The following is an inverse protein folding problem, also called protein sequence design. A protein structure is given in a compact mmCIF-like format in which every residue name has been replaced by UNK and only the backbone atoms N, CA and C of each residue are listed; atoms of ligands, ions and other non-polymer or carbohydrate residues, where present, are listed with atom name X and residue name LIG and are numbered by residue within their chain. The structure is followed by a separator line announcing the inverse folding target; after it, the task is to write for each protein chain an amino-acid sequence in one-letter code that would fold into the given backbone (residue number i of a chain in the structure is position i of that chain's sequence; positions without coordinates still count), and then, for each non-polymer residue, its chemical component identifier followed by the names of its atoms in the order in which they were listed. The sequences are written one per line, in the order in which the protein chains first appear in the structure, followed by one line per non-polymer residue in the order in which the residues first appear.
data_IF_011154953849
#
_entry.id   IF_011154953849
#
_cell.length_a   1.000
_cell.length_b   1.000
_cell.length_c   1.000
_cell.angle_alpha   90.00
_cell.angle_beta   90.00
_cell.angle_gamma   90.00
#
_symmetry.space_group_name_H-M   'P 1'
#
loop_
_entity.id
_entity.type
_entity.pdbx_description
1 polymer ?
#
# COMPACT_ATOMS: atom_id res chain seq x y z
N UNK A 1 24.90 14.83 -27.71
CA UNK A 1 24.85 13.41 -27.87
C UNK A 1 25.17 13.08 -29.60
N UNK A 2 25.15 13.83 -30.31
CA UNK A 2 24.99 13.45 -31.39
C UNK A 2 26.33 12.81 -32.40
N UNK A 3 27.61 13.96 -31.54
CA UNK A 3 28.69 14.45 -32.20
C UNK A 3 29.57 12.91 -31.50
N UNK A 4 29.40 12.58 -30.83
CA UNK A 4 30.14 11.38 -30.23
C UNK A 4 30.45 10.01 -31.02
N UNK A 5 28.74 9.56 -31.53
CA UNK A 5 28.36 8.41 -31.99
C UNK A 5 29.07 8.65 -33.09
N UNK A 6 29.10 9.60 -34.12
CA UNK A 6 29.36 9.76 -35.28
C UNK A 6 31.43 9.84 -35.70
N UNK A 7 32.04 10.09 -34.49
CA UNK A 7 33.50 9.77 -34.13
C UNK A 7 33.63 8.39 -33.84
N UNK A 8 32.96 7.60 -33.26
CA UNK A 8 32.99 6.25 -33.01
C UNK A 8 32.89 5.40 -34.35
N UNK A 9 31.94 6.00 -34.90
CA UNK A 9 31.56 5.22 -36.24
C UNK A 9 32.88 5.09 -37.66
N UNK A 10 33.26 6.47 -37.18
CA UNK A 10 34.75 6.76 -38.13
C UNK A 10 35.65 6.45 -37.61
N UNK A 11 35.83 5.97 -36.44
CA UNK A 11 37.26 5.19 -35.90
C UNK A 11 37.35 4.12 -36.33
N UNK A 12 36.51 3.09 -36.53
CA UNK A 12 36.07 1.54 -36.53
C UNK A 12 36.61 1.60 -38.44
N UNK A 13 36.04 2.51 -39.17
CA UNK A 13 36.26 2.18 -40.61
C UNK A 13 37.69 2.18 -40.90
N UNK A 14 38.60 3.30 -40.05
CA UNK A 14 39.94 3.43 -40.45
C UNK A 14 40.71 2.17 -39.64
N UNK A 15 40.15 1.51 -38.87
CA UNK A 15 41.36 0.34 -38.69
C UNK A 15 41.74 -0.85 -38.94
N UNK A 16 41.23 -1.17 -40.35
CA UNK A 16 41.21 -2.51 -41.22
C UNK A 16 42.16 -2.72 -42.51
N UNK A 17 43.08 -1.78 -42.90
CA UNK A 17 43.52 -2.09 -43.60
C UNK A 17 44.91 -2.40 -43.15
N UNK A 18 45.69 -2.99 -42.40
CA UNK A 18 47.03 -3.08 -42.15
C UNK A 18 47.10 -4.56 -41.06
N UNK A 19 46.75 -5.91 -41.63
CA UNK A 19 47.25 -6.81 -41.52
C UNK A 19 47.53 -8.02 -42.44
N UNK A 20 48.24 -8.11 -42.80
CA UNK A 20 48.59 -9.12 -44.35
C UNK A 20 48.06 -10.63 -43.44
N UNK A 21 47.14 -10.97 -44.04
CA UNK A 21 46.72 -12.79 -43.55
C UNK A 21 46.38 -13.11 -45.16
N UNK A 22 47.57 -13.61 -45.21
CA UNK A 22 47.39 -15.11 -46.40
C UNK A 22 46.40 -16.00 -45.91
N UNK A 23 45.29 -15.90 -45.93
CA UNK A 23 43.80 -16.88 -45.41
C UNK A 23 43.34 -16.90 -46.69
N UNK A 24 42.76 -18.42 -46.73
CA UNK A 24 42.21 -19.19 -47.61
C UNK A 24 40.42 -18.22 -47.97
N UNK A 25 40.66 -17.96 -49.49
CA UNK A 25 39.24 -16.77 -49.71
C UNK A 25 37.66 -17.43 -49.71
N UNK A 26 37.58 -18.23 -48.01
CA UNK A 26 36.18 -18.37 -47.15
C UNK A 26 36.00 -17.56 -46.33
N UNK A 27 37.45 -17.29 -45.63
CA UNK A 27 37.62 -16.21 -44.25
C UNK A 27 37.44 -15.13 -44.98
N UNK A 28 37.51 -14.58 -45.87
CA UNK A 28 37.47 -13.42 -46.81
C UNK A 28 35.98 -12.75 -47.17
N UNK A 29 35.34 -13.85 -47.75
CA UNK A 29 33.59 -14.23 -47.97
C UNK A 29 32.87 -14.25 -46.65
N UNK A 30 33.42 -14.64 -45.69
CA UNK A 30 32.29 -14.78 -44.33
C UNK A 30 32.63 -13.16 -43.48
N UNK A 31 33.39 -12.99 -43.54
CA UNK A 31 33.93 -11.08 -42.90
C UNK A 31 33.36 -10.04 -44.01
N UNK A 32 33.20 -10.49 -45.69
CA UNK A 32 32.26 -9.80 -46.10
C UNK A 32 30.50 -9.38 -45.97
N UNK A 33 30.05 -10.93 -45.57
CA UNK A 33 29.14 -11.14 -45.46
C UNK A 33 28.52 -10.63 -43.89
N UNK A 34 29.56 -10.73 -42.59
CA UNK A 34 29.44 -9.83 -41.51
C UNK A 34 29.53 -8.36 -41.54
N UNK A 35 30.29 -7.77 -42.47
CA UNK A 35 30.21 -6.29 -43.23
C UNK A 35 28.72 -5.58 -43.69
N UNK A 36 28.27 -6.43 -44.39
CA UNK A 36 27.08 -6.48 -45.36
C UNK A 36 25.83 -6.27 -43.75
N UNK A 37 26.23 -7.76 -43.20
CA UNK A 37 24.44 -7.63 -42.25
C UNK A 37 25.23 -6.63 -41.55
N UNK A 38 26.02 -5.79 -41.07
CA UNK A 38 26.30 -4.78 -40.00
C UNK A 38 25.93 -3.22 -40.64
N UNK A 39 26.30 -3.23 -41.85
CA UNK A 39 25.78 -2.16 -42.85
C UNK A 39 24.38 -1.83 -42.67
N UNK A 40 23.66 -3.35 -43.20
CA UNK A 40 22.08 -2.95 -43.08
C UNK A 40 22.08 -2.84 -41.58
N UNK A 41 22.02 -3.50 -40.82
CA UNK A 41 21.62 -3.16 -39.33
C UNK A 41 21.67 -1.68 -39.26
N UNK A 42 22.90 -0.91 -39.75
CA UNK A 42 23.28 0.44 -38.81
C UNK A 42 22.61 1.03 -39.78
N UNK A 43 22.04 1.02 -40.77
CA UNK A 43 20.93 1.99 -41.51
C UNK A 43 19.67 1.21 -40.63
N UNK A 44 18.95 0.39 -40.96
CA UNK A 44 17.82 0.03 -39.82
C UNK A 44 17.38 0.70 -38.30
N UNK A 45 18.70 0.74 -37.42
CA UNK A 45 18.86 1.95 -36.28
C UNK A 45 19.00 2.72 -36.66
N UNK A 46 19.77 3.56 -38.06
CA UNK A 46 19.30 4.93 -38.25
C UNK A 46 18.57 5.70 -38.36
N UNK A 47 17.67 4.67 -39.12
CA UNK A 47 15.97 4.61 -39.51
C UNK A 47 15.06 5.05 -38.26
N UNK A 48 15.53 4.17 -37.36
CA UNK A 48 14.84 4.06 -35.91
C UNK A 48 15.36 5.45 -35.52
N UNK A 49 16.32 5.94 -35.33
CA UNK A 49 16.74 6.78 -34.15
C UNK A 49 16.12 8.22 -35.16
N UNK A 50 15.79 8.75 -36.83
CA UNK A 50 15.04 9.20 -36.94
C UNK A 50 13.82 9.66 -36.73
N UNK A 51 13.44 8.52 -36.73
CA UNK A 51 11.55 8.01 -36.24
C UNK A 51 11.53 8.85 -35.05
N UNK A 52 12.70 8.38 -34.13
CA UNK A 52 12.86 8.48 -32.01
C UNK A 52 12.84 10.02 -32.48
N UNK A 53 13.82 10.82 -32.85
CA UNK A 53 14.25 11.77 -33.18
C UNK A 53 12.99 12.67 -33.53
N UNK A 54 12.12 12.42 -34.44
CA UNK A 54 11.20 13.37 -34.80
C UNK A 54 9.75 13.17 -33.71
N UNK A 55 9.54 11.58 -33.10
CA UNK A 55 8.92 11.62 -31.92
C UNK A 55 9.14 12.48 -30.39
N UNK A 56 10.52 12.81 -30.31
CA UNK A 56 11.45 14.12 -29.19
C UNK A 56 10.80 15.26 -30.31
N UNK A 57 11.48 15.47 -30.90
CA UNK A 57 10.09 16.79 -31.20
C UNK A 57 8.49 17.20 -31.20
N UNK A 58 8.52 15.87 -31.20
CA UNK A 58 6.65 15.85 -31.25
C UNK A 58 6.81 16.24 -29.40
N UNK A 59 6.99 15.67 -28.87
CA UNK A 59 7.42 15.65 -27.32
C UNK A 59 7.38 16.79 -26.73
N UNK A 60 8.49 17.63 -27.22
CA UNK A 60 9.30 18.71 -26.92
C UNK A 60 7.80 19.92 -27.36
N UNK A 61 7.06 19.72 -28.16
CA UNK A 61 5.93 20.37 -28.95
C UNK A 61 5.18 20.29 -27.67
N UNK A 62 4.71 19.01 -27.27
CA UNK A 62 3.50 18.78 -26.38
C UNK A 62 4.11 19.37 -24.82
N UNK A 63 5.31 19.49 -24.62
CA UNK A 63 6.47 19.63 -23.63
C UNK A 63 5.96 21.28 -23.16
N UNK A 64 5.77 22.48 -24.37
CA UNK A 64 5.90 23.63 -24.93
C UNK A 64 4.46 24.09 -24.33
N UNK A 65 3.32 23.36 -25.01
CA UNK A 65 2.00 22.96 -24.95
C UNK A 65 1.48 23.15 -23.70
N UNK A 66 2.08 22.00 -23.05
CA UNK A 66 1.98 21.43 -21.55
C UNK A 66 2.38 22.35 -20.72
N UNK A 67 3.43 23.26 -20.96
CA UNK A 67 3.71 23.94 -19.75
C UNK A 67 3.18 25.64 -19.94
N UNK A 68 2.52 25.63 -21.71
CA UNK A 68 2.04 27.00 -22.35
C UNK A 68 0.59 26.53 -21.36
N UNK A 69 0.22 25.50 -21.61
CA UNK A 69 -1.24 24.86 -21.03
C UNK A 69 -1.34 24.87 -19.31
N UNK A 70 -0.28 24.29 -18.69
CA UNK A 70 -0.32 24.67 -17.68
C UNK A 70 -0.14 26.20 -16.50
N UNK A 71 0.82 27.14 -17.41
CA UNK A 71 0.77 28.46 -16.92
C UNK A 71 -0.49 29.08 -16.90
N UNK A 72 -1.22 28.55 -18.32
CA UNK A 72 -2.48 29.70 -18.64
C UNK A 72 -3.51 28.83 -17.27
N UNK A 73 -3.44 27.43 -17.72
CA UNK A 73 -4.69 26.74 -16.99
C UNK A 73 -4.54 26.80 -15.13
N UNK A 74 -3.26 26.74 -14.73
CA UNK A 74 -2.79 27.41 -13.48
C UNK A 74 -3.10 28.77 -13.07
N UNK A 75 -2.68 29.75 -13.97
CA UNK A 75 -3.14 31.31 -13.29
C UNK A 75 -4.40 31.32 -13.71
N UNK A 76 -5.29 30.90 -14.59
CA UNK A 76 -6.67 30.77 -14.63
C UNK A 76 -7.02 30.08 -14.16
N UNK A 77 -6.77 29.06 -13.99
CA UNK A 77 -7.51 27.64 -13.10
C UNK A 77 -7.29 27.84 -11.52
N UNK A 78 -5.96 28.47 -10.91
CA UNK A 78 -6.15 28.57 -9.54
C UNK A 78 -6.99 29.67 -9.20
N UNK A 79 -7.03 31.07 -9.73
CA UNK A 79 -7.22 31.96 -9.67
C UNK A 79 -9.12 31.86 -9.66
N UNK A 80 -9.50 31.51 -10.45
CA UNK A 80 -10.59 30.97 -10.58
C UNK A 80 -11.40 29.52 -10.29
N UNK A 81 -10.48 28.89 -9.11
CA UNK A 81 -11.17 27.97 -8.51
C UNK A 81 -10.68 28.43 -7.16
N UNK A 82 -9.99 29.16 -6.81
CA UNK A 82 -9.80 29.75 -5.46
C UNK A 82 -11.09 30.95 -5.24
N UNK A 83 -10.93 31.57 -6.27
CA UNK A 83 -12.54 32.41 -6.13
C UNK A 83 -14.12 31.57 -6.39
N UNK A 84 -13.81 30.48 -6.82
CA UNK A 84 -14.80 29.61 -7.49
C UNK A 84 -14.87 28.99 -5.98
N UNK A 85 -14.31 28.40 -5.42
CA UNK A 85 -14.71 28.14 -4.31
C UNK A 85 -14.88 28.85 -2.60
N UNK A 86 -14.56 29.67 -3.26
CA UNK A 86 -15.29 30.94 -2.41
C UNK A 86 -16.69 31.18 -2.57
N UNK A 87 -17.43 31.28 -3.67
CA UNK A 87 -18.47 31.32 -4.26
C UNK A 87 -19.53 30.56 -5.52
N UNK A 88 -19.02 29.94 -5.79
CA UNK A 88 -20.23 28.74 -5.86
C UNK A 88 -19.70 27.12 -5.65
N UNK A 89 -20.95 26.45 -4.63
CA UNK A 89 -21.14 24.88 -5.40
C UNK A 89 -19.74 24.32 -5.05
N UNK A 90 -19.53 24.28 -3.36
CA UNK A 90 -18.01 23.50 -3.00
C UNK A 90 -18.41 21.91 -3.43
N UNK A 91 -17.44 21.58 -3.83
CA UNK A 91 -17.40 19.91 -3.82
C UNK A 91 -17.64 19.20 -2.32
N UNK A 92 -18.83 18.73 -2.33
CA UNK A 92 -19.41 18.14 -1.06
C UNK A 92 -17.86 17.15 -0.45
N UNK A 93 -18.17 17.43 0.63
CA UNK A 93 -16.94 16.73 1.76
C UNK A 93 -17.49 14.95 1.37
N UNK A 94 -16.90 14.44 1.63
CA UNK A 94 -17.07 13.19 1.56
C UNK A 94 -17.95 12.81 2.95
N UNK A 95 -17.75 13.39 4.02
CA UNK A 95 -18.75 12.90 5.01
C UNK A 95 -20.08 13.79 4.54
N UNK A 96 -20.20 14.57 3.83
CA UNK A 96 -21.37 15.11 3.39
C UNK A 96 -22.21 13.69 2.67
N UNK A 97 -21.45 13.24 1.40
CA UNK A 97 -22.11 12.40 0.31
C UNK A 97 -22.13 11.31 1.17
N UNK A 98 -21.43 10.98 2.13
CA UNK A 98 -21.80 9.76 3.29
C UNK A 98 -23.12 9.48 3.94
N UNK A 99 -23.23 10.60 4.47
CA UNK A 99 -24.32 11.13 5.34
C UNK A 99 -25.88 11.18 4.87
N UNK A 100 -25.92 11.93 3.46
CA UNK A 100 -26.36 12.06 2.21
C UNK A 100 -27.19 10.94 1.81
N UNK A 101 -26.01 9.66 2.14
CA UNK A 101 -26.08 8.65 1.09
C UNK A 101 -26.86 7.30 2.17
N UNK A 102 -26.12 7.52 3.25
CA UNK A 102 -26.97 7.06 4.53
C UNK A 102 -25.92 5.55 4.47
N UNK A 103 -25.04 5.58 4.22
CA UNK A 103 -24.09 4.43 4.52
C UNK A 103 -22.75 4.72 4.22
N UNK A 104 -21.47 4.02 4.68
CA UNK A 104 -20.16 4.35 4.08
C UNK A 104 -19.67 3.36 2.91
N UNK A 105 -18.52 3.41 2.20
CA UNK A 105 -18.17 2.26 1.32
C UNK A 105 -16.95 2.54 1.56
N UNK A 106 -16.00 1.46 2.24
CA UNK A 106 -15.19 0.96 3.17
C UNK A 106 -14.65 0.12 2.05
N UNK A 107 -13.33 0.47 1.59
CA UNK A 107 -12.29 -0.22 0.54
C UNK A 107 -10.92 -1.30 1.66
N UNK A 108 -11.80 -2.29 1.16
CA UNK A 108 -11.36 -3.14 2.53
C UNK A 108 -10.42 -4.85 1.61
N UNK A 109 -9.48 -5.64 2.14
CA UNK A 109 -8.91 -6.80 2.01
C UNK A 109 -9.89 -7.85 2.29
N UNK A 110 -9.88 -9.23 1.88
CA UNK A 110 -10.78 -10.42 2.01
C UNK A 110 -9.87 -11.83 2.49
N UNK A 111 -8.87 -11.63 2.25
CA UNK A 111 -7.88 -12.55 2.37
C UNK A 111 -6.80 -12.87 3.47
N UNK A 112 -6.95 -11.89 4.22
CA UNK A 112 -5.70 -11.92 5.14
C UNK A 112 -6.43 -11.74 6.84
N UNK A 113 -5.82 -12.79 7.65
CA UNK A 113 -6.70 -12.73 8.88
C UNK A 113 -6.06 -12.12 10.01
N UNK A 114 -6.81 -11.69 10.97
CA UNK A 114 -6.47 -10.66 11.87
C UNK A 114 -5.93 -9.43 11.11
N UNK A 115 -6.47 -8.79 9.82
CA UNK A 115 -6.29 -7.92 9.38
C UNK A 115 -7.75 -7.19 8.62
N UNK A 116 -7.95 -8.02 7.21
CA UNK A 116 -8.87 -7.82 6.71
C UNK A 116 -9.59 -9.26 5.98
N UNK A 117 -10.40 -9.91 6.47
CA UNK A 117 -10.94 -11.02 6.07
C UNK A 117 -12.57 -11.91 6.05
N UNK A 118 -12.77 -12.20 5.37
CA UNK A 118 -14.01 -12.60 4.72
C UNK A 118 -14.14 -13.90 5.01
N UNK A 119 -14.69 -14.92 6.08
CA UNK A 119 -15.11 -16.01 5.69
C UNK A 119 -16.48 -16.07 5.06
N UNK A 120 -16.15 -16.95 3.81
CA UNK A 120 -17.42 -17.39 3.13
C UNK A 120 -17.92 -17.72 3.45
N UNK A 121 -17.89 -18.92 4.58
CA UNK A 121 -18.67 -20.26 4.63
C UNK A 121 -20.05 -19.13 5.32
N UNK A 122 -19.63 -18.02 6.61
CA UNK A 122 -20.51 -17.76 7.66
C UNK A 122 -20.78 -15.87 6.96
N UNK A 123 -20.13 -15.65 5.93
CA UNK A 123 -20.39 -13.86 5.51
C UNK A 123 -19.48 -12.96 6.19
N UNK A 124 -18.95 -13.29 7.45
CA UNK A 124 -18.32 -12.85 8.69
C UNK A 124 -17.21 -11.91 8.33
N UNK A 125 -17.14 -10.29 8.83
CA UNK A 125 -15.95 -10.27 8.58
C UNK A 125 -15.24 -9.74 9.57
N UNK A 126 -13.69 -9.83 9.78
CA UNK A 126 -13.14 -9.72 11.21
C UNK A 126 -11.38 -8.90 10.72
N UNK A 127 -11.21 -8.61 11.71
CA UNK A 127 -9.57 -8.08 11.36
C UNK A 127 -9.77 -6.41 11.98
N UNK A 128 -8.46 -6.35 12.53
CA UNK A 128 -8.04 -4.76 12.72
C UNK A 128 -8.60 -3.44 11.57
N UNK A 129 -8.55 -3.84 10.51
CA UNK A 129 -9.22 -3.14 9.21
C UNK A 129 -10.76 -3.08 9.20
N UNK A 130 -10.89 -3.82 9.45
CA UNK A 130 -12.60 -3.91 9.65
C UNK A 130 -12.96 -3.32 10.58
N UNK A 131 -12.22 -3.74 11.94
CA UNK A 131 -12.56 -2.47 13.41
C UNK A 131 -12.86 -0.94 12.76
N UNK A 132 -11.39 -0.50 12.73
CA UNK A 132 -11.28 0.50 12.30
C UNK A 132 -12.15 0.87 11.31
N UNK A 133 -13.05 0.36 10.27
CA UNK A 133 -14.08 0.65 9.42
C UNK A 133 -15.39 0.87 10.17
N UNK A 134 -15.67 0.20 11.15
CA UNK A 134 -16.89 0.09 11.92
C UNK A 134 -16.44 1.41 13.24
N UNK A 135 -15.39 1.46 13.54
CA UNK A 135 -14.83 2.74 13.98
C UNK A 135 -15.56 3.97 13.57
N UNK A 136 -14.84 4.26 12.23
CA UNK A 136 -15.42 5.35 11.94
C UNK A 136 -17.26 5.58 11.27
N UNK A 137 -17.44 4.34 11.02
CA UNK A 137 -18.89 4.44 10.51
C UNK A 137 -19.63 5.01 12.17
N UNK A 138 -19.18 4.51 13.12
CA UNK A 138 -19.81 4.89 14.23
C UNK A 138 -19.49 5.85 14.55
N UNK A 139 -18.37 6.71 14.34
CA UNK A 139 -18.07 7.99 14.60
C UNK A 139 -19.53 9.13 13.92
N UNK A 140 -19.37 8.55 12.48
CA UNK A 140 -20.28 9.53 11.89
C UNK A 140 -21.84 9.37 11.80
N UNK A 141 -21.96 8.56 12.94
CA UNK A 141 -23.40 8.12 13.28
C UNK A 141 -23.90 7.14 12.67
N UNK A 142 -23.51 6.13 11.64
CA UNK A 142 -24.25 5.31 10.84
C UNK A 142 -24.03 3.73 11.81
N UNK A 143 -25.07 3.05 11.41
CA UNK A 143 -24.80 1.65 12.22
C UNK A 143 -23.72 0.99 11.70
N UNK A 144 -22.87 0.38 12.55
CA UNK A 144 -21.33 -0.48 12.13
C UNK A 144 -21.36 -1.54 11.18
N UNK A 145 -22.66 -1.89 11.69
CA UNK A 145 -22.88 -3.97 11.26
C UNK A 145 -24.10 -3.68 9.88
N UNK A 146 -24.85 -2.66 10.01
CA UNK A 146 -25.88 -2.25 8.55
C UNK A 146 -25.33 -1.42 7.33
N UNK A 147 -24.57 -0.27 8.07
CA UNK A 147 -24.54 0.71 7.07
C UNK A 147 -23.03 1.03 6.67
N UNK A 148 -22.00 -0.38 6.34
CA UNK A 148 -21.18 -0.56 5.68
C UNK A 148 -21.22 -1.03 4.09
N UNK A 149 -20.88 -0.58 3.44
CA UNK A 149 -20.68 -1.26 2.40
C UNK A 149 -19.40 -1.65 1.91
N UNK A 150 -18.84 -3.10 2.15
CA UNK A 150 -17.26 -3.43 2.06
C UNK A 150 -16.77 -3.49 0.90
N UNK A 151 -16.33 -3.13 0.29
CA UNK A 151 -15.35 -3.12 -1.03
C UNK A 151 -14.26 -3.75 -1.33
N UNK A 152 -14.35 -4.53 -1.95
CA UNK A 152 -12.55 -5.43 -1.81
C UNK A 152 -12.51 -4.96 -3.16
N UNK A 153 -10.56 -3.88 -2.75
CA UNK A 153 -9.51 -3.19 -3.18
C UNK A 153 -8.81 -4.33 -2.94
N UNK A 154 -8.11 -4.25 -4.46
CA UNK A 154 -7.18 -5.18 -4.61
C UNK A 154 -5.37 -4.81 -4.73
N UNK A 155 -4.09 -4.80 -4.86
CA UNK A 155 -3.21 -3.69 -4.97
C UNK A 155 -3.12 -3.24 -6.05
N UNK A 156 -3.65 -3.72 -6.82
CA UNK A 156 -3.37 -2.85 -7.80
C UNK A 156 -4.71 -2.04 -8.41
N UNK A 157 -5.95 -1.91 -7.90
CA UNK A 157 -7.10 -1.12 -8.54
C UNK A 157 -7.11 -0.18 -6.87
N UNK A 158 -6.79 -0.34 -5.78
CA UNK A 158 -7.12 0.15 -4.59
C UNK A 158 -7.00 2.12 -4.61
N UNK A 159 -5.80 2.72 -5.12
CA UNK A 159 -5.84 3.88 -5.59
C UNK A 159 -7.09 4.33 -6.72
N UNK A 160 -7.14 4.06 -7.42
CA UNK A 160 -8.38 4.20 -8.89
C UNK A 160 -9.58 4.17 -8.21
N UNK A 161 -9.70 3.10 -7.43
CA UNK A 161 -11.38 3.12 -6.69
C UNK A 161 -11.48 3.87 -5.48
N UNK A 162 -9.91 4.69 -4.66
CA UNK A 162 -10.36 5.82 -4.07
C UNK A 162 -10.52 7.15 -4.71
N UNK A 163 -9.76 7.12 -5.64
CA UNK A 163 -9.75 8.54 -6.48
C UNK A 163 -11.29 8.70 -7.52
N UNK A 164 -11.71 8.09 -7.62
CA UNK A 164 -12.85 7.85 -8.58
C UNK A 164 -14.27 7.65 -7.45
N UNK A 165 -14.13 7.76 -6.08
CA UNK A 165 -15.05 7.73 -4.98
C UNK A 165 -16.06 6.49 -5.06
N UNK A 166 -15.86 5.35 -5.84
CA UNK A 166 -15.61 3.84 -5.47
C UNK A 166 -16.06 3.46 -4.25
N UNK A 167 -14.93 4.02 -3.53
CA UNK A 167 -14.55 3.40 -1.78
C UNK A 167 -14.47 5.13 -1.63
N UNK A 168 -14.89 4.92 -0.31
CA UNK A 168 -15.04 6.68 0.91
C UNK A 168 -13.78 6.48 1.48
N UNK A 169 -13.28 5.41 1.75
CA UNK A 169 -11.95 5.47 2.56
C UNK A 169 -11.27 3.98 2.43
N UNK A 170 -10.18 3.89 2.31
CA UNK A 170 -9.64 2.84 2.06
C UNK A 170 -8.49 2.41 3.30
N UNK A 171 -8.84 1.12 3.72
CA UNK A 171 -8.13 0.60 4.99
C UNK A 171 -7.89 -0.93 5.05
N UNK A 172 -6.96 -1.01 3.64
CA UNK A 172 -6.76 -2.53 3.74
C UNK A 172 -5.33 -2.57 3.81
N UNK A 173 -4.58 -2.85 4.38
CA UNK A 173 -2.65 -2.76 5.05
C UNK A 173 -2.18 -2.14 3.73
N UNK A 174 -2.66 -1.08 3.77
CA UNK A 174 -1.64 -0.20 2.60
C UNK A 174 -0.83 0.55 3.31
N UNK A 175 0.82 0.47 2.75
CA UNK A 175 2.15 1.09 3.36
C UNK A 175 1.61 2.91 2.98
N UNK A 176 2.20 3.54 4.20
CA UNK A 176 2.61 4.87 3.21
C UNK A 176 3.48 4.75 2.79
N UNK A 177 3.75 5.61 2.00
CA UNK A 177 5.05 5.86 0.92
C UNK A 177 4.77 7.35 0.31
N UNK A 178 6.19 7.80 0.05
CA UNK A 178 5.90 9.46 -0.29
C UNK A 178 5.26 9.33 -1.95
N UNK A 179 5.26 8.37 -2.74
CA UNK A 179 4.62 8.15 -4.28
C UNK A 179 3.26 8.12 -3.77
N UNK A 180 2.95 7.73 -2.99
CA UNK A 180 1.25 6.75 -2.92
C UNK A 180 0.43 8.23 -2.06
N UNK A 181 1.06 9.13 -1.09
CA UNK A 181 0.84 10.11 -0.96
C UNK A 181 0.59 11.16 -1.97
N UNK A 182 2.09 11.70 -2.70
CA UNK A 182 2.17 12.71 -3.38
C UNK A 182 1.53 12.75 -4.86
N UNK A 183 1.74 11.27 -5.07
CA UNK A 183 1.38 11.03 -7.34
C UNK A 183 -0.25 9.90 -7.16
N UNK A 184 -0.70 9.99 -6.24
CA UNK A 184 -2.30 8.96 -6.20
C UNK A 184 -3.40 9.62 -5.58
N UNK A 185 -3.32 10.89 -5.75
CA UNK A 185 -4.78 11.88 -4.87
C UNK A 185 -5.25 10.78 -3.77
N UNK A 186 -4.52 10.34 -2.80
CA UNK A 186 -4.50 9.93 -1.35
C UNK A 186 -3.99 10.43 -0.30
N UNK A 187 -4.55 11.08 0.29
CA UNK A 187 -4.32 11.31 1.25
C UNK A 187 -3.76 10.26 3.23
N UNK A 188 -2.97 9.93 3.57
CA UNK A 188 -2.43 9.39 4.37
C UNK A 188 -3.09 9.94 5.85
N UNK A 189 -4.40 8.62 6.66
CA UNK A 189 -4.84 9.06 8.27
C UNK A 189 -4.24 7.88 8.95
N UNK A 190 -3.03 8.97 10.01
CA UNK A 190 -2.79 8.26 10.60
C UNK A 190 -2.15 6.47 10.54
N UNK A 191 -1.14 6.27 11.11
CA UNK A 191 -0.44 4.51 11.11
C UNK A 191 -1.57 3.82 11.93
N UNK A 192 -2.54 2.96 11.65
CA UNK A 192 -2.91 1.91 12.47
C UNK A 192 -2.00 0.73 12.59
N UNK A 193 -1.10 0.38 11.30
CA UNK A 193 -0.20 -0.91 11.98
C UNK A 193 1.08 -0.67 11.60
N UNK A 194 2.29 -1.39 12.42
CA UNK A 194 3.74 -1.31 12.41
C UNK A 194 4.12 -2.47 11.52
N UNK A 195 4.00 -2.86 10.08
CA UNK A 195 4.51 -4.02 9.60
C UNK A 195 5.83 -4.23 9.27
N UNK A 196 6.33 -4.66 8.13
CA UNK A 196 7.47 -5.00 7.88
C UNK A 196 7.25 -6.33 6.32
N UNK A 197 7.95 -6.01 5.18
CA UNK A 197 8.43 -7.02 4.35
C UNK A 197 8.83 -8.43 4.80
N UNK A 198 8.74 -9.55 4.47
CA UNK A 198 9.26 -10.70 5.16
C UNK A 198 9.33 -11.68 3.68
N UNK A 199 9.49 -12.92 3.94
CA UNK A 199 9.35 -13.91 3.14
C UNK A 199 8.96 -15.31 3.65
N UNK A 200 7.87 -16.39 3.02
CA UNK A 200 7.85 -17.48 3.80
C UNK A 200 8.38 -18.20 2.76
N UNK A 201 9.01 -19.50 3.32
CA UNK A 201 9.33 -20.02 1.64
C UNK A 201 9.52 -21.76 2.15
N UNK A 202 9.02 -22.32 1.37
CA UNK A 202 9.12 -23.93 1.39
C UNK A 202 10.30 -24.68 1.52
N UNK A 203 10.39 -25.14 3.16
CA UNK A 203 11.81 -25.72 3.50
C UNK A 203 12.27 -27.15 2.92
N UNK A 204 11.16 -27.67 2.23
CA UNK A 204 11.53 -29.13 1.26
C UNK A 204 12.50 -28.41 -0.20
N UNK A 205 11.68 -27.19 -0.84
CA UNK A 205 12.75 -26.54 -1.79
C UNK A 205 13.81 -26.14 -1.37
N UNK A 206 13.98 -25.37 -0.57
CA UNK A 206 15.51 -25.09 0.09
C UNK A 206 15.65 -25.25 1.74
N UNK A 207 15.87 -26.49 1.68
CA UNK A 207 16.04 -27.07 3.06
C UNK A 207 17.44 -26.88 3.78
N UNK A 208 18.39 -25.86 3.16
CA UNK A 208 19.41 -25.32 4.26
C UNK A 208 19.13 -23.66 4.72
N UNK A 209 18.16 -23.23 3.89
CA UNK A 209 18.10 -22.12 4.16
C UNK A 209 17.60 -21.67 5.88
N UNK A 210 18.19 -20.75 6.09
CA UNK A 210 18.10 -19.90 7.26
C UNK A 210 17.88 -18.16 7.37
N UNK A 211 18.29 -17.81 6.03
CA UNK A 211 18.44 -16.62 5.77
C UNK A 211 17.46 -16.39 4.28
N UNK A 212 17.03 -15.32 4.30
CA UNK A 212 16.84 -14.50 2.63
C UNK A 212 17.92 -15.05 1.62
N UNK A 213 18.96 -14.45 2.51
CA UNK A 213 20.13 -14.82 1.24
C UNK A 213 20.36 -15.94 1.12
N UNK A 214 19.98 -16.84 1.52
CA UNK A 214 19.92 -18.24 1.10
C UNK A 214 19.44 -18.56 -0.02
N UNK A 215 18.28 -17.77 -0.87
CA UNK A 215 17.36 -17.65 -1.47
C UNK A 215 17.50 -17.17 -2.98
N UNK A 216 19.18 -17.42 -3.64
CA UNK A 216 19.05 -17.47 -5.05
C UNK A 216 18.53 -18.02 -5.39
N UNK A 217 18.06 -17.29 -6.91
CA UNK A 217 17.67 -18.35 -7.69
C UNK A 217 15.64 -18.75 -7.70
N UNK A 218 15.35 -18.52 -6.25
CA UNK A 218 13.82 -18.92 -5.99
C UNK A 218 12.98 -18.37 -7.15
N UNK A 219 12.06 -19.38 -7.33
CA UNK A 219 10.83 -19.06 -7.83
C UNK A 219 9.44 -18.61 -6.16
N UNK A 220 9.67 -16.51 -6.25
CA UNK A 220 8.95 -16.02 -5.57
C UNK A 220 7.38 -15.39 -5.93
N UNK A 221 6.24 -15.50 -5.46
CA UNK A 221 4.80 -15.28 -5.10
C UNK A 221 5.11 -14.10 -4.70
N UNK A 222 4.76 -12.85 -6.13
CA UNK A 222 4.79 -11.35 -5.51
C UNK A 222 3.73 -11.01 -5.42
N UNK A 223 2.17 -10.23 -4.84
CA UNK A 223 1.63 -9.24 -5.23
C UNK A 223 2.06 -8.31 -6.16
N UNK A 224 1.44 -7.91 -7.67
CA UNK A 224 1.52 -6.74 -8.55
C UNK A 224 0.52 -5.55 -8.21
N UNK A 225 1.58 -4.79 -8.37
CA UNK A 225 0.91 -2.71 -7.66
C UNK A 225 1.50 -2.85 -5.90
N UNK A 226 2.21 -3.69 -5.57
CA UNK A 226 2.46 -3.79 -3.86
C UNK A 226 3.97 -2.80 -3.78
N UNK A 227 4.46 -2.40 -2.47
CA UNK A 227 5.36 -2.09 -2.31
C UNK A 227 6.15 -3.24 -1.87
N UNK A 228 6.06 -4.15 -1.75
CA UNK A 228 6.78 -5.87 -1.81
C UNK A 228 7.06 -6.29 -2.59
N UNK A 229 6.65 -5.74 -4.09
CA UNK A 229 6.96 -5.85 -5.33
C UNK A 229 8.72 -5.16 -5.73
N UNK A 230 8.23 -4.36 -5.87
CA UNK A 230 9.99 -2.96 -5.63
C UNK A 230 11.13 -3.56 -4.79
N UNK A 231 10.56 -3.35 -3.54
CA UNK A 231 11.15 -4.19 -2.39
C UNK A 231 12.01 -5.12 -2.36
N UNK A 232 11.41 -6.70 -3.05
CA UNK A 232 11.95 -7.83 -3.59
C UNK A 232 13.41 -7.23 -4.52
N UNK A 233 12.87 -7.20 -5.83
CA UNK A 233 13.91 -7.02 -6.83
C UNK A 233 14.81 -5.75 -6.29
N UNK A 234 14.78 -4.56 -5.32
CA UNK A 234 15.39 -3.93 -4.51
C UNK A 234 17.05 -4.75 -4.00
N UNK A 235 16.00 -5.96 -2.79
CA UNK A 235 16.96 -6.39 -1.73
C UNK A 235 17.64 -7.45 -2.53
N UNK A 236 17.13 -8.27 -3.60
CA UNK A 236 18.16 -9.33 -4.05
C UNK A 236 19.08 -8.52 -5.25
N UNK A 237 18.87 -7.77 -5.99
CA UNK A 237 19.30 -6.81 -6.46
C UNK A 237 20.79 -6.17 -5.62
N UNK A 238 20.40 -5.73 -4.48
CA UNK A 238 21.73 -5.18 -3.71
C UNK A 238 22.27 -6.09 -2.98
N UNK A 239 22.15 -7.40 -3.11
CA UNK A 239 22.71 -8.72 -2.80
C UNK A 239 23.20 -9.67 -3.65
N UNK A 240 23.20 -8.76 -4.94
CA UNK A 240 24.19 -9.57 -6.23
C UNK A 240 23.05 -11.37 -6.17
N UNK A 241 21.89 -11.24 -6.04
CA UNK A 241 20.95 -12.71 -6.33
C UNK A 241 20.08 -11.83 -7.11
N UNK A 242 19.69 -12.99 -7.66
CA UNK A 242 18.39 -13.67 -8.85
C UNK A 242 17.88 -14.28 -8.27
N UNK A 243 16.08 -13.92 -8.89
CA UNK A 243 15.33 -14.66 -8.21
C UNK A 243 14.21 -14.77 -9.54
N UNK A 244 13.21 -15.86 -9.75
CA UNK A 244 11.81 -15.05 -10.61
C UNK A 244 10.87 -15.04 -9.68
N UNK A 245 10.00 -13.77 -10.87
CA UNK A 245 8.95 -13.21 -10.29
C UNK A 245 7.85 -14.13 -10.45
N UNK A 246 6.90 -15.04 -9.41
CA UNK A 246 5.52 -15.38 -9.91
C UNK A 246 4.71 -14.65 -9.68
N UNK A 247 3.88 -13.40 -10.50
CA UNK A 247 3.14 -12.34 -10.14
C UNK A 247 1.70 -12.76 -9.93
N UNK A 248 1.14 -12.48 -8.83
CA UNK A 248 -0.27 -12.97 -8.10
C UNK A 248 -0.97 -11.40 -8.63
N UNK A 249 -1.90 -12.02 -8.77
CA UNK A 249 -3.21 -10.33 -8.76
C UNK A 249 -3.73 -10.15 -7.47
N UNK A 250 -3.91 -11.62 -6.08
CA UNK A 250 -4.31 -11.30 -4.91
C UNK A 250 -3.30 -12.18 -3.94
N UNK A 251 -3.97 -12.10 -2.99
CA UNK A 251 -2.98 -12.45 -2.01
C UNK A 251 -3.71 -14.29 -1.98
N UNK A 252 -4.79 -14.61 -1.78
CA UNK A 252 -5.11 -15.56 -2.34
C UNK A 252 -4.57 -17.02 -3.30
N UNK A 253 -4.47 -16.21 -4.56
CA UNK A 253 -3.87 -16.73 -5.68
C UNK A 253 -2.60 -17.27 -5.54
N UNK A 254 -1.58 -16.09 -4.85
CA UNK A 254 -0.10 -15.93 -4.26
C UNK A 254 -0.58 -17.30 -3.26
N UNK A 255 -1.42 -17.77 -2.45
CA UNK A 255 -1.28 -18.90 -1.26
C UNK A 255 -1.55 -20.19 -2.06
N UNK A 256 -2.36 -20.33 -3.15
CA UNK A 256 -2.63 -20.84 -4.01
C UNK A 256 -1.52 -21.58 -5.34
N UNK A 257 -0.11 -20.87 -5.66
CA UNK A 257 0.44 -21.27 -6.30
C UNK A 257 1.71 -21.30 -5.23
N UNK A 258 1.93 -21.03 -4.16
CA UNK A 258 2.88 -21.56 -2.73
C UNK A 258 2.26 -23.39 -2.49
N UNK A 259 0.90 -23.33 -2.47
CA UNK A 259 0.78 -24.74 -2.57
C UNK A 259 0.76 -25.65 -3.31
N UNK A 260 0.65 -25.18 -4.53
CA UNK A 260 0.89 -25.99 -5.71
C UNK A 260 2.40 -25.78 -5.96
N UNK A 261 2.97 -25.53 -5.49
CA UNK A 261 4.65 -25.52 -5.89
C UNK A 261 5.01 -24.69 -6.96
N UNK A 262 4.44 -24.11 -7.92
CA UNK A 262 4.36 -23.00 -8.71
C UNK A 262 5.82 -22.13 -8.17
N UNK A 263 5.28 -21.59 -6.74
CA UNK A 263 6.76 -20.81 -5.80
C UNK A 263 7.11 -21.60 -4.81
N UNK A 264 8.35 -21.55 -5.68
CA UNK A 264 9.46 -21.73 -3.37
C UNK A 264 9.16 -20.96 -2.36
N UNK A 265 8.91 -19.96 -2.94
CA UNK A 265 9.16 -19.03 -1.45
C UNK A 265 7.78 -17.89 -1.94
N UNK A 266 6.69 -17.03 -1.12
CA UNK A 266 6.04 -16.09 -1.18
C UNK A 266 6.51 -15.14 -0.41
N UNK A 267 6.45 -13.46 -0.79
CA UNK A 267 6.86 -12.34 0.06
C UNK A 267 5.46 -11.24 -0.06
N UNK A 268 5.45 -10.80 1.26
CA UNK A 268 4.50 -9.79 1.43
C UNK A 268 4.87 -9.16 3.14
N UNK A 269 3.76 -8.36 3.77
CA UNK A 269 3.84 -8.34 4.60
C UNK A 269 3.97 -9.26 6.37
N UNK A 270 4.24 -9.21 6.90
CA UNK A 270 4.76 -10.23 7.95
C UNK A 270 3.46 -10.37 8.52
N UNK A 271 2.96 -9.78 8.82
CA UNK A 271 1.26 -9.90 9.51
C UNK A 271 0.19 -10.66 8.75
N UNK A 272 0.40 -10.86 7.66
CA UNK A 272 0.39 -11.67 6.42
C UNK A 272 0.82 -12.99 6.44
N UNK A 273 2.23 -13.27 6.02
CA UNK A 273 2.89 -14.35 6.07
C UNK A 273 2.78 -15.30 7.41
N UNK A 274 2.68 -14.55 8.92
CA UNK A 274 2.40 -15.16 9.52
C UNK A 274 0.53 -15.91 9.56
N UNK A 275 -0.22 -15.13 8.74
CA UNK A 275 -1.71 -15.21 9.13
C UNK A 275 -1.21 -16.78 7.82
N UNK A 276 -1.16 -16.55 6.88
CA UNK A 276 -0.96 -18.08 5.87
C UNK A 276 -0.19 -18.94 6.65
N UNK A 277 1.25 -18.67 6.88
CA UNK A 277 1.64 -19.87 7.51
C UNK A 277 1.06 -20.70 8.71
N UNK A 278 -0.04 -19.89 9.56
CA UNK A 278 -1.07 -20.29 10.28
C UNK A 278 -2.15 -21.61 9.55
N UNK A 279 -2.63 -20.83 7.95
CA UNK A 279 -3.75 -21.40 7.83
C UNK A 279 -3.15 -21.91 6.11
N UNK A 280 -2.33 -22.50 6.52
CA UNK A 280 -1.63 -23.28 5.16
C UNK A 280 -2.09 -24.56 5.55
N UNK A 281 -2.53 -25.20 3.93
CA UNK A 281 -2.56 -26.46 3.61
C UNK A 281 -1.41 -27.77 4.41
N UNK A 282 -0.96 -27.62 5.27
CA UNK A 282 0.20 -28.49 6.09
C UNK A 282 0.07 -29.76 4.85
N UNK A 283 -0.75 -30.96 4.08
CA UNK A 283 -0.56 -31.57 3.44
C UNK A 283 -0.44 -31.04 2.15
N UNK A 284 -0.15 -29.93 1.52
CA UNK A 284 0.74 -29.23 0.13
C UNK A 284 2.13 -28.96 0.82
N UNK A 285 2.00 -27.93 1.78
CA UNK A 285 3.39 -27.93 1.70
C UNK A 285 3.76 -28.19 3.41
N UNK A 286 4.36 -29.37 3.66
CA UNK A 286 4.38 -30.02 4.93
C UNK A 286 5.38 -29.17 5.52
N UNK A 287 6.52 -28.64 5.38
CA UNK A 287 7.70 -27.85 6.24
C UNK A 287 7.86 -26.54 4.83
N UNK A 288 7.22 -25.23 6.41
CA UNK A 288 7.66 -24.27 5.48
C UNK A 288 8.70 -23.19 6.80
N UNK A 289 8.80 -21.31 6.75
CA UNK A 289 9.66 -21.01 7.56
C UNK A 289 9.82 -19.89 6.79
N UNK A 290 9.42 -18.87 7.82
CA UNK A 290 9.66 -17.52 7.82
C UNK A 290 10.76 -17.30 8.02
N UNK A 291 11.15 -16.23 7.09
CA UNK A 291 12.79 -15.65 7.14
C UNK A 291 12.72 -14.84 7.98
N UNK A 292 13.96 -14.91 9.30
CA UNK A 292 14.15 -13.86 10.27
C UNK A 292 14.08 -12.56 9.72
N UNK A 293 14.52 -12.01 8.16
CA UNK A 293 15.33 -10.71 7.96
C UNK A 293 13.70 -9.84 7.49
N UNK A 294 13.76 -8.67 7.71
CA UNK A 294 12.50 -8.16 7.57
C UNK A 294 13.50 -6.85 6.50
N UNK A 295 12.50 -7.33 4.87
CA UNK A 295 13.14 -6.57 3.65
C UNK A 295 13.05 -5.04 3.99
N UNK A 296 11.94 -4.20 4.49
CA UNK A 296 11.48 -3.39 4.47
C UNK A 296 10.74 -2.48 5.65
N UNK A 297 10.13 -1.40 5.66
CA UNK A 297 9.17 -0.95 6.06
C UNK A 297 8.04 -0.48 6.03
N UNK A 298 6.79 -1.53 6.34
CA UNK A 298 5.41 -1.00 6.38
C UNK A 298 4.70 -0.73 7.25
N UNK A 299 4.53 0.88 7.00
CA UNK A 299 3.83 1.45 8.44
C UNK A 299 2.41 1.65 7.08
N UNK A 300 1.24 0.66 7.97
CA UNK A 300 0.05 0.50 7.61
C UNK A 300 -0.71 1.49 7.40
N UNK A 301 -1.40 2.03 6.83
CA UNK A 301 -2.74 3.39 7.18
C UNK A 301 -3.64 3.48 6.13
N UNK A 302 -4.63 3.73 7.22
CA UNK A 302 -5.59 4.28 6.17
C UNK A 302 -5.75 5.42 5.05
N UNK A 303 -6.34 5.13 3.97
CA UNK A 303 -6.44 6.66 3.35
C UNK A 303 -7.13 7.42 2.77
N UNK A 304 -7.53 8.87 2.38
CA UNK A 304 -8.85 9.19 1.97
C UNK A 304 -8.46 9.76 0.46
N UNK A 305 -9.68 10.52 0.02
CA UNK A 305 -8.89 11.18 -1.24
C UNK A 305 -8.19 12.59 -0.67
N UNK A 306 -7.31 13.22 -1.70
CA UNK A 306 -6.63 14.30 -1.50
C UNK A 306 -7.80 15.18 -1.92
N UNK A 307 -7.45 16.55 -0.37
CA UNK A 307 -7.84 17.71 -1.10
C UNK A 307 -9.53 17.85 0.00
N UNK A 308 -9.81 16.53 1.01
CA UNK A 308 -10.77 16.53 1.59
C UNK A 308 -10.26 16.11 3.39
N UNK A 309 -9.95 17.48 3.36
CA UNK A 309 -9.33 17.43 4.86
C UNK A 309 -10.21 17.10 6.19
N UNK A 310 -11.20 17.71 5.62
CA UNK A 310 -12.46 17.14 7.24
C UNK A 310 -12.44 15.80 7.38
N UNK A 311 -12.57 14.96 6.00
CA UNK A 311 -12.57 13.34 5.79
C UNK A 311 -11.50 12.75 6.35
N UNK A 312 -10.60 13.34 6.23
CA UNK A 312 -9.23 12.64 6.47
C UNK A 312 -8.96 13.13 7.98
N UNK A 313 -9.37 14.31 8.94
CA UNK A 313 -8.80 14.20 9.89
C UNK A 313 -10.29 13.37 11.13
N UNK A 314 -11.55 13.27 10.72
CA UNK A 314 -12.22 12.14 11.09
C UNK A 314 -11.68 11.12 11.02
N UNK A 315 -11.31 10.38 9.98
CA UNK A 315 -10.03 8.68 10.08
C UNK A 315 -9.46 9.17 10.37
N UNK A 316 -8.32 10.16 10.32
CA UNK A 316 -6.97 10.06 11.49
C UNK A 316 -7.45 10.02 12.78
N UNK A 317 -8.43 11.23 13.32
CA UNK A 317 -9.19 11.71 15.26
C UNK A 317 -9.90 10.12 15.54
N UNK A 318 -10.66 9.06 14.68
CA UNK A 318 -11.18 8.11 15.59
C UNK A 318 -10.12 6.81 15.57
N UNK A 319 -8.70 6.76 14.64
CA UNK A 319 -7.47 5.97 15.21
C UNK A 319 -6.88 5.98 16.24
N UNK A 320 -6.54 7.61 16.52
CA UNK A 320 -6.13 8.58 17.74
C UNK A 320 -6.49 8.61 18.97
N UNK A 321 -8.32 7.85 18.24
CA UNK A 321 -9.45 8.58 20.04
C UNK A 321 -9.49 7.27 20.54
N UNK A 322 -9.40 5.71 19.49
CA UNK A 322 -8.98 4.36 20.17
C UNK A 322 -7.58 4.33 20.43
N UNK A 323 -6.84 4.90 20.51
CA UNK A 323 -5.39 5.04 21.02
C UNK A 323 -5.29 5.39 22.51
N UNK A 324 -6.59 7.29 22.18
CA UNK A 324 -5.59 7.81 23.81
C UNK A 324 -6.97 7.10 24.63
N UNK A 325 -7.94 6.34 24.29
CA UNK A 325 -8.80 5.72 25.39
C UNK A 325 -8.43 4.65 25.78
N UNK A 326 -7.04 3.93 25.47
CA UNK A 326 -6.91 2.92 25.92
C UNK A 326 -5.89 3.18 26.76
N UNK A 327 -5.21 4.89 26.41
CA UNK A 327 -4.21 5.24 27.25
C UNK A 327 -4.67 5.75 28.83
N UNK A 328 -6.09 5.86 28.69
CA UNK A 328 -6.28 6.27 30.01
C UNK A 328 -7.26 5.19 30.42
N UNK A 329 -7.39 3.57 29.69
CA UNK A 329 -8.25 2.71 30.40
C UNK A 329 -9.10 2.70 30.08
N UNK A 330 -9.94 3.61 29.22
CA UNK A 330 -11.54 3.36 28.44
C UNK A 330 -11.90 2.47 27.89
N UNK A 331 -12.37 1.72 28.12
CA UNK A 331 -13.51 0.55 27.44
C UNK A 331 -14.70 0.53 27.14
N UNK A 332 -15.08 -0.32 25.94
CA UNK A 332 -16.36 -0.27 25.72
C UNK A 332 -17.56 -0.31 26.64
N UNK A 333 -16.65 -1.45 27.87
CA UNK A 333 -17.00 -1.45 29.22
C UNK A 333 -17.16 -0.36 30.24
N UNK A 334 -16.60 0.36 30.04
CA UNK A 334 -16.54 1.19 31.32
C UNK A 334 -16.69 2.98 30.68
N UNK A 335 -16.46 3.19 29.80
CA UNK A 335 -16.42 4.56 29.09
C UNK A 335 -17.73 5.63 29.90
N UNK A 336 -18.87 4.96 30.14
CA UNK A 336 -19.89 5.54 30.49
C UNK A 336 -19.83 6.09 31.97
N UNK A 337 -19.08 5.25 32.70
CA UNK A 337 -18.84 5.70 34.26
C UNK A 337 -17.41 6.36 34.15
N UNK A 338 -16.38 6.63 33.03
CA UNK A 338 -15.26 7.00 33.23
C UNK A 338 -15.56 8.61 33.72
N UNK A 339 -14.08 9.09 34.51
CA UNK A 339 -14.00 10.02 35.70
C UNK A 339 -13.82 11.33 34.64
N UNK A 340 -15.02 12.01 34.00
CA UNK A 340 -14.94 13.44 33.62
C UNK A 340 -14.87 14.98 33.86
N UNK A 341 -14.67 14.64 35.05
CA UNK A 341 -13.57 15.61 36.19
C UNK A 341 -12.54 15.91 35.57
N UNK A 342 -11.68 14.92 35.17
CA UNK A 342 -10.36 14.89 34.07
C UNK A 342 -11.09 15.90 33.20
N UNK A 343 -10.26 16.87 32.51
CA UNK A 343 -10.98 17.72 31.03
C UNK A 343 -9.96 16.82 30.06
N UNK A 344 -8.83 15.62 30.38
CA UNK A 344 -8.77 14.97 29.24
C UNK A 344 -9.91 13.98 28.61
N UNK A 345 -10.34 13.63 29.74
CA UNK A 345 -10.87 12.03 29.26
C UNK A 345 -12.35 13.09 28.96
N UNK A 346 -12.69 14.05 29.72
CA UNK A 346 -14.30 14.65 29.21
C UNK A 346 -14.54 15.46 28.01
N UNK A 347 -13.24 15.64 26.95
CA UNK A 347 -12.71 16.25 25.59
C UNK A 347 -13.03 14.79 24.36
N UNK A 348 -12.50 13.84 25.30
CA UNK A 348 -12.47 12.52 24.64
C UNK A 348 -14.03 12.25 24.57
N UNK A 349 -14.51 12.62 25.49
CA UNK A 349 -16.01 11.83 25.59
C UNK A 349 -17.15 12.11 25.38
N UNK A 350 -16.92 13.94 24.99
CA UNK A 350 -18.24 14.93 25.34
C UNK A 350 -17.84 15.67 24.52
N UNK A 351 -16.64 16.11 23.37
CA UNK A 351 -16.25 16.84 22.62
C UNK A 351 -16.42 16.71 21.22
N UNK A 352 -16.65 17.31 19.96
CA UNK A 352 -16.74 16.62 18.93
C UNK A 352 -15.38 17.51 18.43
N UNK A 353 -14.67 18.46 19.03
CA UNK A 353 -13.23 19.47 18.95
C UNK A 353 -13.18 19.96 17.74
N UNK A 354 -14.80 20.34 16.93
CA UNK A 354 -14.36 20.79 15.34
C UNK A 354 -14.73 20.01 14.29
N UNK A 355 -14.02 18.80 14.70
CA UNK A 355 -14.84 17.32 13.66
C UNK A 355 -16.10 17.39 12.95
N UNK A 356 -15.68 17.45 11.61
CA UNK A 356 -17.14 17.19 10.82
C UNK A 356 -16.73 18.42 10.28
N UNK A 357 -17.86 18.42 8.89
CA UNK A 357 -18.31 19.46 7.89
C UNK A 357 -19.32 20.55 9.18
N UNK A 358 -19.19 21.91 8.52
CA UNK A 358 -20.65 23.13 8.89
C UNK A 358 -21.84 22.30 8.77
N UNK A 359 -22.04 21.15 7.54
CA UNK A 359 -23.40 20.95 7.34
C UNK A 359 -23.29 19.66 8.33
N UNK A 360 -22.53 18.80 8.71
CA UNK A 360 -22.55 17.61 9.01
C UNK A 360 -21.48 17.35 10.30
N UNK A 361 -21.47 18.17 11.89
CA UNK A 361 -20.85 18.42 12.49
C UNK A 361 -20.60 16.99 13.45
N UNK A 362 -19.27 15.91 13.49
CA UNK A 362 -19.78 15.00 14.57
C UNK A 362 -20.63 15.38 16.02
N UNK A 363 -20.89 14.20 16.39
CA UNK A 363 -21.89 14.19 17.68
C UNK A 363 -21.22 14.75 19.12
N UNK A 364 -21.31 15.25 19.84
CA UNK A 364 -20.29 15.92 20.79
C UNK A 364 -19.95 14.43 21.72
N UNK A 365 -20.58 13.26 21.23
CA UNK A 365 -20.32 12.07 21.76
C UNK A 365 -19.91 10.75 20.73
N UNK A 366 -19.46 11.03 19.93
CA UNK A 366 -19.04 10.54 18.89
C UNK A 366 -17.55 9.39 19.37
N UNK A 367 -16.67 9.80 20.04
CA UNK A 367 -15.89 8.93 20.80
C UNK A 367 -16.06 7.81 21.72
N UNK A 368 -17.77 8.09 22.61
CA UNK A 368 -18.32 7.21 22.88
C UNK A 368 -19.35 5.92 22.26
N UNK A 369 -19.71 6.42 21.17
CA UNK A 369 -20.44 5.69 20.17
C UNK A 369 -19.46 4.72 19.25
N UNK A 370 -18.21 4.93 19.31
CA UNK A 370 -16.61 3.99 18.56
C UNK A 370 -16.61 3.25 20.28
N UNK A 371 -16.57 3.78 21.05
CA UNK A 371 -15.79 2.74 22.36
C UNK A 371 -17.57 1.83 22.03
N UNK A 372 -18.38 2.13 21.69
CA UNK A 372 -19.75 1.40 21.86
C UNK A 372 -19.58 0.34 20.95
N UNK A 373 -19.11 0.31 19.77
CA UNK A 373 -19.24 -0.22 18.58
C UNK A 373 -17.80 -1.09 18.58
N UNK A 374 -16.55 -0.46 18.50
CA UNK A 374 -15.60 -1.30 19.03
C UNK A 374 -14.53 -1.32 20.16
N UNK A 375 -14.86 -0.59 20.66
CA UNK A 375 -13.91 -0.49 22.13
C UNK A 375 -13.25 0.79 21.36
N UNK A 376 -11.83 0.70 22.67
CA UNK A 376 -10.69 0.83 22.14
C UNK A 376 -9.33 0.26 21.70
N UNK A 377 -8.06 0.86 21.36
CA UNK A 377 -7.57 0.01 20.28
C UNK A 377 -6.65 -1.39 21.13
N UNK A 378 -6.66 -1.32 21.83
CA UNK A 378 -6.74 -2.79 22.58
C UNK A 378 -7.43 -3.87 22.48
N UNK A 379 -9.17 -3.36 22.78
CA UNK A 379 -9.91 -4.20 22.52
C UNK A 379 -9.89 -4.61 21.14
N UNK A 380 -10.06 -3.69 20.41
CA UNK A 380 -9.87 -4.09 18.76
C UNK A 380 -8.95 -5.02 18.36
N UNK A 381 -7.76 -5.05 18.82
CA UNK A 381 -6.31 -5.85 18.18
C UNK A 381 -6.22 -7.37 19.12
N UNK A 382 -6.55 -7.37 20.39
CA UNK A 382 -7.31 -8.40 21.22
C UNK A 382 -8.58 -9.31 20.17
N UNK A 383 -9.32 -8.46 19.79
CA UNK A 383 -10.65 -9.28 18.74
C UNK A 383 -9.92 -9.90 17.45
N UNK A 384 -9.18 -8.82 17.12
CA UNK A 384 -8.59 -9.30 15.62
C UNK A 384 -7.48 -10.47 15.63
N UNK A 385 -6.31 -10.27 16.49
CA UNK A 385 -4.93 -10.73 16.63
C UNK A 385 -5.10 -12.11 17.50
N UNK A 386 -5.68 -12.03 18.53
CA UNK A 386 -5.99 -12.72 19.91
C UNK A 386 -7.21 -13.64 19.98
N UNK A 387 -7.74 -13.94 21.26
CA UNK A 387 -8.87 -14.45 21.93
C UNK A 387 -10.00 -13.82 21.93
N UNK A 388 -10.28 -12.44 21.71
CA UNK A 388 -11.17 -11.35 22.07
C UNK A 388 -11.67 -11.44 23.03
N UNK A 389 -11.19 -12.06 24.02
CA UNK A 389 -11.72 -12.02 25.72
C UNK A 389 -10.70 -11.21 26.50
N UNK A 390 -9.93 -10.08 25.90
CA UNK A 390 -9.26 -8.71 26.72
C UNK A 390 -8.34 -9.45 27.51
N UNK A 391 -8.09 -10.15 27.61
CA UNK A 391 -6.40 -10.72 28.13
C UNK A 391 -5.60 -10.86 27.31
N UNK A 392 -5.05 -10.28 25.96
CA UNK A 392 -4.45 -10.29 25.19
C UNK A 392 -3.55 -11.81 24.78
N UNK A 393 -4.27 -13.37 25.00
CA UNK A 393 -3.93 -14.13 25.15
C UNK A 393 -3.95 -14.86 23.76
N UNK A 394 -3.42 -16.27 23.60
CA UNK A 394 -2.96 -16.81 22.34
C UNK A 394 -3.29 -15.84 21.21
N UNK A 395 -2.80 -14.92 20.96
CA UNK A 395 -2.60 -14.39 19.89
C UNK A 395 -1.62 -14.91 18.80
N UNK A 396 -2.62 -14.62 17.77
CA UNK A 396 -1.72 -14.98 16.44
C UNK A 396 -0.38 -14.02 16.04
N UNK A 397 -0.64 -12.94 16.52
CA UNK A 397 0.58 -11.94 16.60
C UNK A 397 0.28 -11.09 17.90
N UNK A 398 1.54 -11.33 18.87
CA UNK A 398 1.07 -10.54 19.94
C UNK A 398 2.08 -9.21 20.03
N UNK A 399 1.05 -7.96 19.96
CA UNK A 399 1.76 -6.80 20.31
C UNK A 399 2.66 -5.79 21.15
N UNK A 400 2.60 -6.96 22.49
CA UNK A 400 3.87 -6.77 23.54
C UNK A 400 5.17 -6.72 23.01
N UNK A 401 5.21 -6.22 23.72
CA UNK A 401 7.17 -5.57 23.24
C UNK A 401 7.27 -5.29 21.57
N UNK A 402 6.31 -4.91 20.93
CA UNK A 402 6.27 -4.67 19.37
C UNK A 402 5.66 -3.17 19.03
N UNK A 403 6.14 -3.40 18.10
CA UNK A 403 6.11 -1.71 17.28
C UNK A 403 4.73 -1.21 17.61
N UNK A 404 3.74 -2.33 17.80
CA UNK A 404 1.89 -2.33 17.32
C UNK A 404 1.39 -2.06 18.93
N UNK A 405 2.53 -1.98 20.34
CA UNK A 405 2.17 -1.36 21.55
C UNK A 405 2.14 -0.08 21.65
N UNK A 406 1.22 0.43 22.46
CA UNK A 406 1.75 1.37 22.71
C UNK A 406 2.55 2.75 23.27
N UNK A 407 2.90 3.57 23.09
CA UNK A 407 4.30 4.15 23.33
C UNK A 407 4.93 4.10 24.92
N UNK A 408 3.84 3.96 25.82
CA UNK A 408 4.16 3.60 27.49
C UNK A 408 3.99 2.23 27.63
N UNK A 409 4.39 1.37 26.49
CA UNK A 409 4.65 -0.18 26.64
C UNK A 409 5.80 -0.51 25.74
N UNK A 410 6.51 0.65 25.02
CA UNK A 410 7.77 0.68 24.54
C UNK A 410 7.09 0.14 22.72
N UNK A 411 6.40 0.81 22.40
CA UNK A 411 5.25 0.76 20.83
C UNK A 411 5.73 2.22 20.17
N UNK A 412 5.02 1.99 19.00
CA UNK A 412 4.77 3.38 18.51
C UNK A 412 3.73 3.72 17.97
N UNK A 413 2.51 3.12 18.84
CA UNK A 413 1.40 3.90 18.93
C UNK A 413 1.27 5.08 19.70
N UNK A 414 0.85 6.16 18.65
CA UNK A 414 0.83 7.13 20.20
C UNK A 414 0.24 8.16 19.16
N UNK A 415 -1.03 8.64 20.17
CA UNK A 415 -1.58 9.63 19.66
C UNK A 415 -1.45 11.38 19.74
N UNK A 416 -1.48 12.18 19.06
CA UNK A 416 -1.44 13.10 19.30
C UNK A 416 -2.77 13.84 20.49
N UNK A 417 -2.44 15.02 21.21
CA UNK A 417 -2.86 15.15 22.11
C UNK A 417 -4.81 15.71 21.61
N UNK A 418 -5.57 15.82 21.94
CA UNK A 418 -7.06 16.13 21.79
C UNK A 418 -7.43 17.12 22.85
N UNK A 419 -7.43 18.19 21.76
CA UNK A 419 -7.30 19.82 22.77
C UNK A 419 -8.34 20.73 21.55
#
# INVERSE_FOLDING_TARGET
MTRAVALFLALLMTAVPLAGCTGDGTELGAANERIAELESQAEADQAKIAELENLCCTMEEMAIQYEYGYDIGYDDGWYDGYDGAASSGGSSSTLDEIISRGYMKCGVKESQYGMGYLDWDTGVRSGLDIEYCKAVAAAIGLDPEFDIEYIPASGSDRFDKLASGTIDVLIRTTTWTTSRDADLNADFAGINFYDGQGILVNTDAFPAATSVLDLDGANICVGIGTTTEGNIADYFAANGMDYTAVNTANWGDAMNSFESGECDAMTGDMSGLVANKWSLDTNAVPNSAIMPELLSKEPLAAATRDYDSDWNEIVSWVWWGMITAEEFGITSENYMNADTSNPFIDRLLNQNLGLGTTQNPLSATWMQDVLEAVGNYGEAYDRSFCDGDGTHSNCLIDRAGTMNGLVSQGGLQYAPPMR
#
